data_IF_322444623615
#
_entry.id   IF_322444623615
#
_cell.length_a   1.000
_cell.length_b   1.000
_cell.length_c   1.000
_cell.angle_alpha   90.00
_cell.angle_beta   90.00
_cell.angle_gamma   90.00
#
_symmetry.space_group_name_H-M   'P 1'
#
loop_
_entity.id
_entity.type
_entity.pdbx_description
1 polymer ?
#
# COMPACT_ATOMS: atom_id res chain seq x y z
N UNK A 1 55.35 6.54 8.28
CA UNK A 1 54.12 7.54 9.17
C UNK A 1 53.06 8.24 8.38
N UNK A 2 51.78 7.09 8.29
CA UNK A 2 50.60 6.84 9.08
C UNK A 2 49.94 8.05 8.68
N UNK A 3 48.89 8.06 7.92
CA UNK A 3 47.53 8.56 8.42
C UNK A 3 47.08 10.15 7.65
N UNK A 4 47.12 10.31 6.75
CA UNK A 4 45.97 11.59 6.11
C UNK A 4 45.14 10.88 5.14
N UNK A 5 44.50 9.81 5.46
CA UNK A 5 43.38 8.89 4.41
C UNK A 5 41.82 8.82 5.18
N UNK A 6 41.61 9.23 6.42
CA UNK A 6 40.27 9.03 7.28
C UNK A 6 39.72 9.82 7.22
N UNK A 7 39.08 11.17 6.17
CA UNK A 7 37.90 11.48 6.45
C UNK A 7 36.96 11.97 5.55
N UNK A 8 36.49 10.80 4.22
CA UNK A 8 35.63 10.99 3.47
C UNK A 8 34.96 9.59 3.29
N UNK A 9 35.09 8.41 4.44
CA UNK A 9 34.27 7.51 4.68
C UNK A 9 33.20 8.41 5.94
N UNK A 10 32.70 9.49 5.66
CA UNK A 10 31.27 9.55 6.29
C UNK A 10 30.29 9.11 5.58
N UNK A 11 29.87 7.81 6.03
CA UNK A 11 28.55 6.69 5.68
C UNK A 11 27.81 7.50 4.99
N UNK A 12 27.88 7.36 3.79
CA UNK A 12 27.01 6.87 3.01
C UNK A 12 25.97 5.75 3.00
N UNK A 13 25.64 5.45 4.12
CA UNK A 13 24.37 4.18 4.48
C UNK A 13 22.60 4.99 3.82
N UNK A 14 23.28 5.41 2.70
CA UNK A 14 21.94 5.29 1.88
C UNK A 14 21.64 3.88 1.85
N UNK A 15 20.74 4.22 2.78
CA UNK A 15 19.00 3.31 2.98
C UNK A 15 18.43 2.89 1.73
N UNK A 16 18.66 2.27 0.73
CA UNK A 16 17.97 2.15 -0.69
C UNK A 16 16.63 1.26 0.14
N UNK A 17 15.57 2.41 0.36
CA UNK A 17 14.25 1.59 0.27
C UNK A 17 13.45 1.66 -0.73
N UNK A 18 13.19 -0.19 -0.62
CA UNK A 18 12.78 -0.62 -1.80
C UNK A 18 11.27 -0.57 -1.48
N UNK A 19 10.69 0.32 -2.43
CA UNK A 19 9.39 1.12 -2.69
C UNK A 19 9.04 -0.38 -3.82
N UNK A 20 7.56 -1.32 -3.52
CA UNK A 20 6.91 -1.89 -4.43
C UNK A 20 5.26 -1.93 -4.59
N UNK A 21 4.91 -1.88 -5.45
CA UNK A 21 3.64 -1.79 -5.47
C UNK A 21 2.67 -2.90 -6.24
N UNK A 22 1.43 -3.13 -6.28
CA UNK A 22 0.49 -3.49 -6.70
C UNK A 22 -0.90 -3.12 -6.85
N UNK A 23 -1.42 -3.06 -8.12
CA UNK A 23 -2.21 -2.37 -8.36
C UNK A 23 -3.57 -2.99 -8.91
N UNK A 24 -4.69 -3.40 -8.53
CA UNK A 24 -5.82 -3.74 -9.02
C UNK A 24 -7.01 -2.36 -9.54
N UNK A 25 -6.87 -3.32 -11.15
CA UNK A 25 -8.34 -2.62 -11.53
C UNK A 25 -9.42 -2.62 -11.12
N UNK A 26 -10.13 -1.54 -11.37
CA UNK A 26 -11.72 -1.59 -11.16
C UNK A 26 -12.40 -2.98 -11.13
N UNK A 27 -12.54 -3.81 -10.15
CA UNK A 27 -12.91 -5.46 -10.42
C UNK A 27 -14.86 -4.89 -10.81
N UNK A 28 -15.14 -5.66 -11.82
CA UNK A 28 -16.64 -5.54 -12.60
C UNK A 28 -17.56 -6.95 -12.10
N UNK A 29 -17.06 -7.71 -11.49
CA UNK A 29 -17.68 -9.22 -11.28
C UNK A 29 -18.64 -8.57 -9.91
N UNK A 30 -19.73 -8.49 -11.21
CA UNK A 30 -21.17 -8.46 -10.01
C UNK A 30 -21.48 -9.02 -8.95
N UNK A 31 -20.81 -10.51 -8.67
CA UNK A 31 -21.03 -11.46 -7.59
C UNK A 31 -19.91 -11.62 -6.37
N UNK A 32 -19.30 -10.21 -6.58
CA UNK A 32 -18.20 -10.23 -5.18
C UNK A 32 -18.70 -9.36 -3.60
N UNK A 33 -19.24 -10.66 -3.17
CA UNK A 33 -19.75 -10.34 -1.54
C UNK A 33 -18.53 -9.99 -0.60
N UNK A 34 -18.73 -9.08 0.39
CA UNK A 34 -17.71 -8.63 1.14
C UNK A 34 -17.08 -7.16 1.31
N UNK A 35 -16.55 -6.98 1.67
CA UNK A 35 -15.58 -5.37 2.06
C UNK A 35 -15.21 -4.77 1.15
N UNK A 36 -13.86 -5.95 0.99
CA UNK A 36 -12.97 -5.88 0.13
C UNK A 36 -13.07 -5.52 -1.29
N UNK A 37 -14.51 -6.62 -1.71
CA UNK A 37 -14.74 -6.69 -2.94
C UNK A 37 -15.57 -5.51 -3.73
N UNK A 38 -16.14 -5.15 -2.34
CA UNK A 38 -17.20 -4.08 -2.62
C UNK A 38 -16.05 -2.49 -2.98
N UNK A 39 -14.89 -2.58 -2.24
CA UNK A 39 -13.98 -1.54 -2.51
C UNK A 39 -13.39 -1.56 -3.77
N UNK A 40 -13.12 -2.50 -4.06
CA UNK A 40 -12.50 -3.09 -5.69
C UNK A 40 -13.35 -2.99 -6.67
N UNK A 41 -14.67 -2.52 -6.90
CA UNK A 41 -15.81 -2.17 -7.28
C UNK A 41 -16.33 -0.70 -7.55
N UNK A 42 -16.16 0.02 -5.95
CA UNK A 42 -16.43 1.52 -6.03
C UNK A 42 -15.48 2.44 -6.45
N UNK A 43 -13.99 2.08 -6.30
CA UNK A 43 -12.67 2.62 -7.11
C UNK A 43 -12.47 2.41 -8.38
N UNK A 44 -11.64 3.29 -9.14
CA UNK A 44 -10.81 3.10 -10.45
C UNK A 44 -9.47 1.83 -10.41
N UNK A 45 -9.01 2.78 -9.50
CA UNK A 45 -7.87 1.90 -8.87
C UNK A 45 -7.95 2.10 -7.55
N UNK A 46 -7.19 0.63 -6.99
CA UNK A 46 -7.12 -0.18 -5.30
C UNK A 46 -5.58 -0.47 -5.66
N UNK A 47 -4.73 0.15 -4.78
CA UNK A 47 -2.95 0.04 -4.83
C UNK A 47 -2.68 0.15 -3.46
N UNK A 48 -2.02 -1.38 -3.71
CA UNK A 48 -1.41 -1.41 -2.80
C UNK A 48 0.30 -1.27 -2.45
N UNK A 49 0.69 -0.02 -1.49
CA UNK A 49 1.84 0.55 -1.68
C UNK A 49 2.78 -0.30 -0.68
N UNK A 50 3.76 -1.30 -1.02
CA UNK A 50 4.94 -1.97 0.29
C UNK A 50 6.46 -1.06 0.23
N UNK A 51 6.50 -0.66 1.26
CA UNK A 51 7.63 -0.05 1.80
C UNK A 51 8.57 -1.13 2.27
N UNK A 52 9.91 -1.14 2.36
CA UNK A 52 10.75 -2.06 2.37
C UNK A 52 11.75 -1.34 3.02
N UNK A 53 12.50 -1.41 4.70
CA UNK A 53 13.41 -0.24 5.20
C UNK A 53 13.76 -0.78 6.37
N UNK A 54 15.46 -1.09 6.34
CA UNK A 54 15.43 -1.92 7.68
C UNK A 54 15.85 -3.00 8.29
N UNK A 55 14.82 -3.75 7.68
CA UNK A 55 14.25 -5.00 7.67
C UNK A 55 12.95 -4.77 8.12
N UNK A 56 12.33 -3.46 8.19
CA UNK A 56 10.97 -3.91 8.68
C UNK A 56 9.91 -3.47 6.94
N UNK A 57 9.01 -4.00 7.08
CA UNK A 57 8.10 -4.07 6.06
C UNK A 57 6.38 -3.66 6.28
N UNK A 58 6.71 -1.99 5.69
CA UNK A 58 5.16 -1.45 5.92
C UNK A 58 4.06 -1.38 4.90
N UNK A 59 3.28 -1.00 4.64
CA UNK A 59 2.00 -0.87 3.86
C UNK A 59 1.17 -0.15 3.98
N UNK A 60 0.44 0.69 3.13
CA UNK A 60 -0.84 0.65 2.63
C UNK A 60 -1.86 0.86 1.54
N UNK A 61 -2.78 0.97 1.52
CA UNK A 61 -3.64 0.65 0.25
C UNK A 61 -4.46 2.58 -0.03
N UNK A 62 -3.89 2.66 -1.07
CA UNK A 62 -4.58 4.07 -2.22
C UNK A 62 -5.60 3.33 -2.64
N UNK A 63 -6.29 4.52 -2.98
CA UNK A 63 -7.61 4.04 -4.17
C UNK A 63 -7.76 5.46 -4.95
N UNK A 64 -8.00 5.28 -5.79
CA UNK A 64 -8.74 6.14 -6.79
C UNK A 64 -9.88 6.31 -7.17
N UNK A 65 -10.42 7.73 -7.73
CA UNK A 65 -11.39 7.75 -8.77
C UNK A 65 -11.20 8.80 -9.49
N UNK A 66 -10.90 8.55 -10.54
CA UNK A 66 -10.47 9.85 -11.65
C UNK A 66 -9.44 10.25 -11.22
N UNK A 67 -8.78 11.78 -11.38
CA UNK A 67 -7.90 12.90 -10.75
C UNK A 67 -7.87 12.36 -9.00
N UNK A 68 -8.84 11.97 -8.33
CA UNK A 68 -8.65 12.00 -6.79
C UNK A 68 -7.86 10.57 -6.62
N UNK A 69 -6.88 11.32 -5.70
CA UNK A 69 -6.36 10.03 -4.92
C UNK A 69 -6.72 9.66 -3.12
N UNK A 70 -7.04 8.69 -2.74
CA UNK A 70 -7.11 8.87 -1.32
C UNK A 70 -6.13 8.19 -0.49
N UNK A 71 -5.43 8.13 -0.09
CA UNK A 71 -4.33 7.78 0.65
C UNK A 71 -4.69 7.08 2.36
N UNK A 72 -4.10 5.36 2.26
CA UNK A 72 -4.45 4.72 3.35
C UNK A 72 -3.66 5.02 4.27
N UNK A 73 -4.24 4.46 5.52
CA UNK A 73 -3.08 3.98 6.91
C UNK A 73 -1.90 3.38 7.02
N UNK A 74 -0.91 3.62 6.20
CA UNK A 74 0.41 2.82 6.24
C UNK A 74 0.09 1.92 7.87
N UNK A 75 0.60 0.58 7.69
CA UNK A 75 0.59 -0.40 8.98
C UNK A 75 2.18 -1.09 8.66
N UNK A 76 2.77 -1.97 9.80
CA UNK A 76 4.02 -2.64 9.57
C UNK A 76 3.39 -3.72 9.32
N UNK A 77 3.94 -4.80 8.62
CA UNK A 77 2.92 -6.05 8.27
C UNK A 77 4.38 -7.15 8.16
N UNK A 78 4.10 -8.52 8.11
CA UNK A 78 5.48 -9.31 8.11
C UNK A 78 5.08 -9.51 6.13
N UNK A 79 6.32 -9.80 5.72
CA UNK A 79 6.12 -10.37 4.21
C UNK A 79 5.21 -11.95 4.06
N UNK A 80 5.14 -12.69 5.31
CA UNK A 80 4.16 -13.86 4.99
C UNK A 80 2.72 -13.33 4.55
N UNK A 81 2.29 -12.14 5.20
CA UNK A 81 1.04 -11.65 5.12
C UNK A 81 0.45 -11.34 3.55
N UNK A 82 1.74 -10.70 3.61
CA UNK A 82 1.53 -10.12 2.32
C UNK A 82 1.58 -11.14 1.11
N UNK A 83 2.37 -12.19 0.88
CA UNK A 83 2.22 -13.27 0.41
C UNK A 83 1.13 -14.20 0.24
N UNK A 84 0.27 -14.04 1.35
CA UNK A 84 -0.83 -14.54 1.63
C UNK A 84 -2.25 -13.42 0.22
N UNK A 85 -2.36 -12.15 1.24
CA UNK A 85 -3.22 -11.26 0.51
C UNK A 85 -2.56 -10.31 0.80
N UNK A 86 -2.22 -9.30 0.07
CA UNK A 86 -1.34 -7.82 0.26
C UNK A 86 -2.54 -7.43 0.32
N UNK A 87 -3.58 -7.04 -0.24
CA UNK A 87 -5.62 -6.16 0.38
C UNK A 87 -5.12 -6.20 1.35
N UNK A 88 -5.64 -7.53 2.37
CA UNK A 88 -5.92 -7.43 3.29
C UNK A 88 -5.02 -7.62 4.20
N UNK A 89 -3.79 -8.05 3.73
CA UNK A 89 -2.50 -7.53 5.16
C UNK A 89 -2.66 -6.07 5.28
N UNK A 90 -2.65 -5.35 4.31
CA UNK A 90 -2.52 -3.88 4.22
C UNK A 90 -4.15 -3.07 4.17
N UNK A 91 -4.69 -3.39 4.33
CA UNK A 91 -6.65 -2.54 4.60
C UNK A 91 -6.94 -3.35 5.41
N UNK A 92 -7.72 -3.38 7.03
CA UNK A 92 -8.12 -4.45 7.66
C UNK A 92 -9.93 -4.27 6.69
N UNK A 93 -10.43 -4.55 7.75
CA UNK A 93 -12.40 -5.56 6.95
C UNK A 93 -13.06 -4.04 7.32
N UNK A 94 -12.61 -3.73 8.39
CA UNK A 94 -13.64 -2.62 9.06
C UNK A 94 -13.18 -0.96 7.63
N UNK A 95 -12.19 -0.74 7.83
CA UNK A 95 -11.58 0.07 6.55
C UNK A 95 -12.23 0.21 5.50
N UNK A 96 -11.47 -1.10 4.58
CA UNK A 96 -12.20 -1.23 3.08
C UNK A 96 -13.95 -0.91 3.63
N UNK A 97 -14.55 -1.42 4.92
CA UNK A 97 -16.02 -1.17 4.51
C UNK A 97 -16.08 0.32 4.29
N UNK A 98 -15.36 1.46 5.12
CA UNK A 98 -15.73 2.19 5.22
C UNK A 98 -15.09 3.47 3.73
N UNK A 99 -14.04 3.32 3.63
CA UNK A 99 -13.68 3.31 1.96
C UNK A 99 -14.97 3.40 0.75
N UNK A 100 -15.51 1.46 0.95
CA UNK A 100 -16.25 1.73 -0.13
C UNK A 100 -17.62 2.20 -0.17
N UNK A 101 -18.22 2.09 1.11
CA UNK A 101 -19.20 3.27 1.36
C UNK A 101 -18.76 4.75 1.30
N UNK A 102 -17.89 4.99 1.80
CA UNK A 102 -17.19 6.56 0.72
C UNK A 102 -17.08 6.51 -1.15
N UNK A 103 -16.54 5.82 -1.52
CA UNK A 103 -16.41 5.11 -3.14
C UNK A 103 -18.17 5.56 -3.52
N UNK A 104 -19.03 4.75 -3.00
CA UNK A 104 -20.20 4.88 -3.80
C UNK A 104 -21.32 6.32 -3.03
N UNK A 105 -20.65 7.43 -2.68
CA UNK A 105 -20.90 8.76 -2.30
C UNK A 105 -20.49 9.75 -3.39
N UNK A 106 -19.78 9.01 -4.18
CA UNK A 106 -18.54 9.66 -5.53
C UNK A 106 -19.55 9.79 -6.93
N UNK A 107 -20.14 8.44 -6.95
CA UNK A 107 -21.39 8.15 -8.15
C UNK A 107 -22.56 8.90 -8.04
N UNK A 108 -23.10 9.60 -6.66
CA UNK A 108 -24.41 9.99 -6.78
C UNK A 108 -24.49 11.63 -7.21
#
# INVERSE_FOLDING_TARGET
>A
MKNTLAVTLLALLVSTSANAEISYSKYTEQESFGPYARLLTSFNEVKVVKTANGGEITCRVDVSNGDTVVKGKERSVTESELAISPLKACLKKFEARRLADRGDFWWK
#
